data_IF_511451405048
#
_entry.id   IF_511451405048
#
_cell.length_a   1.000
_cell.length_b   1.000
_cell.length_c   1.000
_cell.angle_alpha   90.00
_cell.angle_beta   90.00
_cell.angle_gamma   90.00
#
_symmetry.space_group_name_H-M   'P 1'
#
loop_
_entity.id
_entity.type
_entity.pdbx_description
1 polymer ?
#
# COMPACT_ATOMS: atom_id res chain seq x y z
N UNK A 1 -11.79 1.10 15.23
CA UNK A 1 -10.92 2.29 15.45
C UNK A 1 -11.09 3.38 14.17
N UNK A 2 -11.10 4.52 14.38
CA UNK A 2 -11.27 5.60 13.79
C UNK A 2 -10.47 5.87 12.43
N UNK A 3 -10.89 6.05 11.23
CA UNK A 3 -9.67 6.52 10.68
C UNK A 3 -8.98 7.55 10.47
N UNK A 4 -7.83 7.97 10.41
CA UNK A 4 -6.53 9.06 10.23
C UNK A 4 -6.76 9.46 8.57
N UNK A 5 -7.81 10.40 8.45
CA UNK A 5 -7.77 11.27 7.24
C UNK A 5 -7.28 11.45 6.35
N UNK A 6 -5.77 12.31 6.91
CA UNK A 6 -4.71 12.48 6.86
C UNK A 6 -4.02 11.53 5.68
N UNK A 7 -3.98 10.06 6.24
CA UNK A 7 -3.37 9.20 5.57
C UNK A 7 -4.32 8.28 4.64
N UNK A 8 -5.55 8.74 5.08
CA UNK A 8 -6.63 8.06 4.05
C UNK A 8 -6.53 8.94 2.84
N UNK A 9 -6.33 10.53 2.89
CA UNK A 9 -6.37 10.66 1.77
C UNK A 9 -4.94 10.63 0.92
N UNK A 10 -4.04 10.88 1.38
CA UNK A 10 -2.73 9.95 0.97
C UNK A 10 -3.33 8.65 -0.03
N UNK A 11 -4.12 7.90 0.74
CA UNK A 11 -4.31 6.63 -0.43
C UNK A 11 -5.09 6.66 -1.49
N UNK A 12 -5.78 7.68 -1.02
CA UNK A 12 -6.49 7.90 -2.42
C UNK A 12 -6.11 8.53 -3.67
N UNK A 13 -4.95 9.70 -3.11
CA UNK A 13 -3.47 9.92 -4.07
C UNK A 13 -2.76 8.61 -4.80
N UNK A 14 -2.67 8.23 -3.77
CA UNK A 14 -1.62 6.40 -4.35
C UNK A 14 -2.97 6.04 -5.59
N UNK A 15 -4.29 5.79 -4.98
CA UNK A 15 -5.30 5.19 -6.20
C UNK A 15 -5.29 6.11 -7.21
N UNK A 16 -5.51 6.96 -7.14
CA UNK A 16 -5.78 8.16 -8.51
C UNK A 16 -4.43 7.95 -9.10
N UNK A 17 -3.21 7.95 -8.82
CA UNK A 17 -2.64 7.93 -9.32
C UNK A 17 -1.76 6.57 -10.18
N UNK A 18 -2.44 5.45 -9.42
CA UNK A 18 -2.35 4.36 -10.38
C UNK A 18 -3.24 4.18 -11.57
N UNK A 19 -4.78 4.52 -10.95
CA UNK A 19 -5.28 5.11 -12.36
C UNK A 19 -5.65 5.59 -13.15
N UNK A 20 -4.50 6.41 -12.99
CA UNK A 20 -3.67 7.18 -14.62
C UNK A 20 -2.91 6.37 -15.60
N UNK A 21 -2.47 5.21 -15.16
CA UNK A 21 -1.72 4.21 -15.41
C UNK A 21 -2.61 2.88 -15.89
N UNK A 22 -4.11 3.03 -15.76
CA UNK A 22 -4.95 2.02 -16.23
C UNK A 22 -5.08 0.86 -14.71
N UNK A 23 -4.64 1.18 -13.71
CA UNK A 23 -4.70 0.12 -12.37
C UNK A 23 -5.94 0.64 -11.64
N UNK A 24 -6.90 -0.07 -11.21
CA UNK A 24 -8.28 0.95 -10.36
C UNK A 24 -7.79 -0.22 -9.17
N UNK A 25 -7.57 0.33 -7.81
CA UNK A 25 -7.07 -0.31 -6.89
C UNK A 25 -8.09 1.13 -5.49
N UNK A 26 -8.37 0.04 -4.92
CA UNK A 26 -9.71 0.90 -3.54
C UNK A 26 -8.71 1.25 -2.58
N UNK A 27 -8.61 2.62 -2.54
CA UNK A 27 -7.88 3.29 -1.40
C UNK A 27 -7.91 2.77 0.02
N UNK A 28 -8.88 2.11 0.32
CA UNK A 28 -9.41 1.51 1.73
C UNK A 28 -7.90 0.15 1.78
N UNK A 29 -7.80 -0.32 0.97
CA UNK A 29 -7.34 -1.48 0.80
C UNK A 29 -5.43 -0.76 0.93
N UNK A 30 -5.25 0.19 0.44
CA UNK A 30 -4.03 0.99 -0.18
C UNK A 30 -3.49 1.29 1.19
N UNK A 31 -4.61 1.94 2.33
CA UNK A 31 -4.27 2.46 3.49
C UNK A 31 -4.35 1.89 5.10
N UNK A 32 -4.94 0.08 4.62
CA UNK A 32 -5.41 -0.70 5.31
C UNK A 32 -3.52 -1.51 5.31
N UNK A 33 -3.03 -1.31 4.04
CA UNK A 33 -1.80 -2.35 3.73
C UNK A 33 -0.67 -1.04 4.54
N UNK A 34 -0.70 0.08 4.08
CA UNK A 34 0.05 1.24 5.30
C UNK A 34 0.34 1.52 6.89
N UNK A 35 -0.40 1.15 6.75
CA UNK A 35 -1.92 0.93 8.75
C UNK A 35 -0.80 -0.22 8.92
N UNK A 36 -0.69 -1.33 8.14
CA UNK A 36 -0.38 -2.70 8.83
C UNK A 36 1.21 -2.33 8.97
N UNK A 37 2.42 -1.83 7.50
CA UNK A 37 3.50 -1.77 7.07
C UNK A 37 3.58 -0.86 8.42
N UNK A 38 3.57 0.03 8.86
CA UNK A 38 3.92 1.22 9.88
C UNK A 38 3.44 0.69 11.30
N UNK A 39 2.64 -0.14 11.12
CA UNK A 39 2.43 -0.63 12.60
C UNK A 39 1.37 0.66 13.86
N UNK A 40 0.13 0.92 12.55
CA UNK A 40 -0.49 2.13 12.69
C UNK A 40 -0.13 3.58 12.62
N UNK A 41 0.83 3.59 11.79
CA UNK A 41 1.42 4.63 11.31
C UNK A 41 2.13 5.65 12.84
N UNK A 42 2.93 5.01 13.30
CA UNK A 42 3.74 4.99 14.57
C UNK A 42 5.06 4.20 14.26
N UNK A 43 5.85 3.82 12.70
CA UNK A 43 7.26 3.36 12.90
C UNK A 43 8.26 4.27 12.57
N UNK A 44 9.00 4.17 12.89
CA UNK A 44 10.69 5.35 12.45
C UNK A 44 10.76 5.46 11.06
N UNK A 45 10.62 4.44 10.27
CA UNK A 45 10.39 4.18 8.87
C UNK A 45 9.74 5.76 8.39
N UNK A 46 8.45 5.48 8.74
CA UNK A 46 7.31 6.23 8.34
C UNK A 46 7.80 7.84 8.68
N UNK A 47 7.76 7.95 9.65
CA UNK A 47 8.26 9.22 10.12
C UNK A 47 10.05 9.62 9.65
N UNK A 48 11.19 9.36 9.80
CA UNK A 48 12.11 9.30 8.97
C UNK A 48 12.15 10.04 7.65
N UNK A 49 11.92 8.41 6.54
CA UNK A 49 11.73 8.30 5.39
C UNK A 49 10.55 8.58 4.65
N UNK A 50 9.51 9.20 5.23
CA UNK A 50 8.05 9.23 4.63
C UNK A 50 7.45 7.98 3.79
N UNK A 51 8.09 6.71 4.38
CA UNK A 51 7.90 5.82 3.43
C UNK A 51 6.64 5.14 4.47
N UNK A 52 5.28 4.69 3.94
CA UNK A 52 4.23 4.23 4.29
C UNK A 52 4.09 2.80 3.90
N UNK A 53 4.84 2.07 3.03
CA UNK A 53 4.62 0.80 2.44
C UNK A 53 6.22 -0.05 2.56
N UNK A 54 7.02 0.67 3.22
CA UNK A 54 8.22 -0.51 3.65
C UNK A 54 9.45 -0.47 2.47
N UNK A 55 9.49 0.48 1.30
CA UNK A 55 9.71 0.31 -0.11
C UNK A 55 11.27 0.50 0.07
N UNK A 56 11.90 -0.51 -0.58
CA UNK A 56 13.29 -0.08 -0.10
C UNK A 56 14.00 -0.05 -1.45
N UNK A 57 15.22 1.09 -1.55
CA UNK A 57 15.68 1.62 -2.50
C UNK A 57 16.97 0.47 -3.18
N UNK A 58 16.97 0.62 -4.33
CA UNK A 58 17.55 -0.11 -5.50
C UNK A 58 19.42 -0.52 -4.99
N UNK A 59 19.66 0.79 -4.11
CA UNK A 59 21.13 1.76 -3.35
C UNK A 59 21.56 0.26 -2.04
N UNK A 60 19.92 -0.29 -1.37
CA UNK A 60 19.83 -0.71 -0.31
C UNK A 60 19.61 0.57 0.95
N UNK A 61 18.78 -0.02 1.74
CA UNK A 61 18.25 0.53 3.23
C UNK A 61 16.54 0.85 2.18
N UNK A 62 16.10 1.45 3.64
CA UNK A 62 14.75 2.63 3.09
C UNK A 62 14.60 3.62 1.90
N UNK A 63 13.70 3.59 0.98
CA UNK A 63 13.83 4.71 0.34
C UNK A 63 12.60 5.78 1.15
N UNK A 64 13.01 6.50 0.41
CA UNK A 64 13.45 8.44 1.49
C UNK A 64 12.71 9.11 0.63
N UNK A 65 11.69 9.74 0.79
CA UNK A 65 11.10 10.73 -0.07
C UNK A 65 10.98 12.13 0.71
N UNK A 66 10.92 12.98 0.15
CA UNK A 66 10.65 14.52 0.75
C UNK A 66 9.51 14.86 1.83
N UNK A 67 8.13 14.14 1.04
CA UNK A 67 7.18 14.27 2.38
C UNK A 67 6.28 13.10 1.82
N UNK A 68 4.95 12.75 2.16
CA UNK A 68 4.11 11.56 2.18
C UNK A 68 3.02 11.72 0.99
N UNK A 69 3.43 13.23 0.92
CA UNK A 69 2.52 13.35 -1.03
C UNK A 69 3.22 12.52 -2.11
N UNK A 70 4.56 13.16 -2.13
CA UNK A 70 5.64 12.20 -3.01
C UNK A 70 5.71 10.95 -2.85
N UNK A 71 5.56 10.14 -1.67
CA UNK A 71 5.48 9.12 -1.17
C UNK A 71 4.24 8.20 -2.15
N UNK A 72 2.86 8.95 -1.88
CA UNK A 72 1.53 8.29 -2.30
C UNK A 72 1.49 8.52 -3.88
N UNK A 73 2.27 9.64 -4.30
CA UNK A 73 2.51 9.74 -5.81
C UNK A 73 3.34 8.38 -6.03
N UNK A 74 4.47 8.37 -5.50
CA UNK A 74 5.00 7.24 -6.26
C UNK A 74 4.39 6.02 -5.75
N UNK A 75 4.01 5.19 -4.76
CA UNK A 75 3.17 4.12 -4.50
C UNK A 75 2.17 4.19 -5.34
N UNK A 76 1.65 4.93 -5.70
CA UNK A 76 0.06 4.46 -7.00
C UNK A 76 1.19 4.34 -8.51
N UNK A 77 2.47 4.50 -8.62
CA UNK A 77 2.81 4.16 -9.97
C UNK A 77 3.54 3.23 -9.78
N UNK A 78 4.51 2.92 -8.33
CA UNK A 78 4.29 1.81 -8.20
C UNK A 78 3.77 0.28 -8.12
N UNK A 79 2.55 0.40 -7.91
CA UNK A 79 1.24 -0.51 -8.25
C UNK A 79 1.81 -0.88 -9.72
N UNK A 80 1.75 -0.28 -10.29
CA UNK A 80 1.71 -0.63 -11.93
C UNK A 80 3.09 -1.85 -12.19
N UNK A 81 3.96 -1.69 -11.65
CA UNK A 81 4.83 -2.95 -11.77
C UNK A 81 4.33 -4.24 -11.24
N UNK A 82 3.01 -4.39 -10.86
CA UNK A 82 2.51 -5.37 -10.51
C UNK A 82 1.18 -6.24 -11.26
N UNK A 83 1.72 -4.76 -12.74
CA UNK A 83 0.33 -5.35 -13.53
C UNK A 83 0.62 -6.58 -14.40
N UNK A 84 1.53 -7.28 -14.67
CA UNK A 84 1.42 -8.52 -15.25
C UNK A 84 1.27 -9.68 -14.03
N UNK A 85 1.63 -9.19 -12.80
CA UNK A 85 1.24 -10.41 -11.68
C UNK A 85 -0.48 -10.02 -11.57
N UNK A 86 -0.87 -9.16 -12.04
CA UNK A 86 -2.63 -9.60 -11.84
C UNK A 86 -3.17 -8.09 -11.42
N UNK A 87 -2.11 -7.13 -11.17
CA UNK A 87 -3.12 -6.13 -10.52
C UNK A 87 -3.67 -5.07 -11.53
N UNK A 88 -3.35 -5.42 -12.85
CA UNK A 88 -4.57 -4.92 -13.87
C UNK A 88 -5.67 -5.06 -13.80
N UNK A 89 -6.39 -6.63 -13.16
CA UNK A 89 -7.53 -7.07 -12.96
C UNK A 89 -8.01 -7.13 -11.51
N UNK A 90 -7.23 -6.72 -10.64
CA UNK A 90 -7.47 -6.98 -9.22
C UNK A 90 -8.66 -6.02 -8.46
N UNK A 91 -9.88 -6.60 -8.53
CA UNK A 91 -10.79 -6.31 -8.49
C UNK A 91 -11.60 -6.35 -6.60
N UNK A 92 -10.97 -7.65 -6.09
CA UNK A 92 -11.07 -7.72 -4.60
C UNK A 92 -9.89 -7.54 -3.93
N UNK A 93 -10.16 -7.88 -2.87
CA UNK A 93 -8.63 -7.48 -1.77
C UNK A 93 -7.89 -8.46 -1.84
N UNK A 94 -8.39 -9.71 -2.18
CA UNK A 94 -7.67 -11.20 -2.34
C UNK A 94 -6.46 -10.87 -3.85
N UNK A 95 -7.51 -11.07 -4.77
CA UNK A 95 -6.45 -10.40 -5.98
C UNK A 95 -5.22 -9.31 -6.13
N UNK A 96 -5.65 -8.50 -5.18
CA UNK A 96 -4.74 -6.87 -5.10
C UNK A 96 -3.73 -7.75 -4.46
N UNK A 97 -3.90 -8.82 -3.14
CA UNK A 97 -3.05 -9.34 -2.32
C UNK A 97 -2.11 -10.22 -2.96
N UNK A 98 -2.75 -11.09 -4.02
CA UNK A 98 -2.41 -12.14 -4.93
C UNK A 98 -1.08 -11.47 -6.43
N UNK A 99 -1.69 -10.16 -6.46
CA UNK A 99 -0.68 -9.83 -7.52
C UNK A 99 0.75 -9.36 -6.81
N UNK A 100 0.38 -8.58 -5.81
CA UNK A 100 1.38 -7.99 -4.99
C UNK A 100 2.78 -9.08 -4.50
N UNK A 101 1.95 -10.26 -4.08
CA UNK A 101 2.51 -11.52 -3.76
C UNK A 101 3.57 -11.92 -4.74
N UNK A 102 2.76 -12.35 -6.06
CA UNK A 102 3.43 -12.93 -7.65
C UNK A 102 4.36 -12.01 -7.95
N UNK A 103 4.77 -10.61 -7.62
CA UNK A 103 5.40 -9.78 -8.05
C UNK A 103 6.37 -9.29 -6.95
N UNK A 104 6.35 -10.35 -5.65
CA UNK A 104 7.47 -10.18 -5.08
C UNK A 104 7.67 -9.36 -3.51
N UNK A 105 6.49 -7.99 -3.83
CA UNK A 105 6.19 -7.08 -2.64
C UNK A 105 6.23 -7.89 -1.26
N UNK A 106 5.54 -8.96 -0.95
CA UNK A 106 6.09 -9.45 0.33
C UNK A 106 6.27 -11.12 0.14
N UNK A 107 6.70 -11.56 0.94
CA UNK A 107 6.98 -12.70 0.53
C UNK A 107 6.21 -13.99 1.86
N UNK A 108 5.67 -13.44 3.05
CA UNK A 108 5.03 -14.19 3.80
C UNK A 108 3.85 -15.17 2.91
N UNK A 109 3.27 -16.15 3.71
CA UNK A 109 2.01 -16.69 3.42
C UNK A 109 1.16 -15.94 3.07
N UNK A 110 0.69 -16.01 1.75
CA UNK A 110 -0.82 -14.79 1.23
C UNK A 110 -2.30 -15.02 1.60
N UNK A 111 -2.40 -16.41 2.13
CA UNK A 111 -3.48 -16.71 3.35
C UNK A 111 -3.39 -16.09 4.60
N UNK A 112 -2.15 -15.91 4.97
CA UNK A 112 -2.06 -15.20 6.37
C UNK A 112 -2.10 -13.68 6.10
N UNK A 113 -1.28 -13.19 5.33
CA UNK A 113 -1.32 -11.45 4.87
C UNK A 113 -2.97 -11.45 4.71
N UNK A 114 -3.72 -11.89 3.73
CA UNK A 114 -5.02 -11.74 3.41
C UNK A 114 -5.86 -11.84 4.90
N UNK A 115 -5.76 -12.02 5.76
CA UNK A 115 -6.68 -12.65 6.82
C UNK A 115 -6.63 -11.20 7.93
N UNK A 116 -4.86 -11.09 8.07
CA UNK A 116 -4.28 -10.00 8.84
C UNK A 116 -5.42 -8.77 8.15
N UNK A 117 -5.00 -8.44 6.38
CA UNK A 117 -5.50 -7.35 5.99
C UNK A 117 -6.96 -6.99 6.22
N UNK A 118 -7.52 -8.36 6.19
CA UNK A 118 -9.26 -8.31 5.97
C UNK A 118 -9.75 -8.17 7.26
N UNK A 119 -8.94 -8.50 8.60
CA UNK A 119 -9.19 -8.31 10.15
C UNK A 119 -8.82 -6.62 10.38
N UNK A 120 -7.69 -6.28 9.99
CA UNK A 120 -8.03 -5.08 10.01
C UNK A 120 -8.75 -3.79 9.37
N UNK A 121 -8.69 -4.32 7.72
CA UNK A 121 -9.65 -3.53 7.41
C UNK A 121 -11.17 -3.10 7.95
N UNK A 122 -11.51 -4.23 8.17
CA UNK A 122 -12.91 -4.46 9.06
C UNK A 122 -12.71 -3.64 10.81
N UNK A 123 -11.89 -3.43 10.81
CA UNK A 123 -12.05 -2.87 11.98
C UNK A 123 -11.91 -1.04 12.20
N UNK A 124 -11.90 -0.93 11.39
CA UNK A 124 -11.01 0.92 10.51
C UNK A 124 -12.85 1.13 10.16
N UNK A 125 -13.14 2.48 10.62
CA UNK A 125 -14.52 3.12 10.54
C UNK A 125 -14.01 4.36 9.30
N UNK A 126 -14.34 3.95 7.96
CA UNK A 126 -13.70 4.75 6.88
C UNK A 126 -14.94 5.70 6.48
#
# INVERSE_FOLDING_TARGET
MEVNQYFFDLAKIAANKASEHGITVDPQWIYTQWYIETSGFTSDVQASHYNLGGIMSSEGGWMKFDNFVDFANYFGKYLTYYSEDGMSNASTLHNYLAALHHGGYFTSDLDTYYHTMLHVLNSINF
#
